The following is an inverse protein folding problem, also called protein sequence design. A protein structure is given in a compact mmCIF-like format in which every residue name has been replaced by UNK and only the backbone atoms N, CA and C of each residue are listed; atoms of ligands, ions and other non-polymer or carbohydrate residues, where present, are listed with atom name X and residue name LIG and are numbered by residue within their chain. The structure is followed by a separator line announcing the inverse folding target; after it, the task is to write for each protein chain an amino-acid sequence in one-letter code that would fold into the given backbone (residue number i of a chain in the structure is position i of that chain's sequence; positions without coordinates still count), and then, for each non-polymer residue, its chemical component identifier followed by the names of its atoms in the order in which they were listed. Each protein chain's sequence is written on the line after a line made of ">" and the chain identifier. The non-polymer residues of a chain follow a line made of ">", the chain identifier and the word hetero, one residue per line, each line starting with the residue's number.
data_IF_694787605682
#
_entry.id   IF_694787605682
#
_cell.length_a   1.000
_cell.length_b   1.000
_cell.length_c   1.000
_cell.angle_alpha   90.00
_cell.angle_beta   90.00
_cell.angle_gamma   90.00
#
_symmetry.space_group_name_H-M   'P 1'
#
loop_
_entity.id
_entity.type
_entity.pdbx_description
1 polymer ?
#
# COMPACT_ATOMS: atom_id res chain seq x y z
N UNK A 1 9.17 -34.02 34.73
CA UNK A 1 8.42 -34.07 33.61
C UNK A 1 7.96 -33.29 32.51
N UNK A 2 8.94 -32.99 31.58
CA UNK A 2 9.26 -31.36 30.91
C UNK A 2 7.60 -31.51 30.38
N UNK A 3 7.24 -30.42 30.13
CA UNK A 3 5.88 -30.38 28.88
C UNK A 3 6.41 -29.63 27.56
N UNK A 4 6.44 -30.59 26.78
CA UNK A 4 7.34 -29.67 25.88
C UNK A 4 5.79 -28.97 24.72
N UNK A 5 6.33 -28.05 25.09
CA UNK A 5 4.66 -26.97 24.44
C UNK A 5 4.90 -27.00 22.89
N UNK A 6 3.92 -26.89 22.25
CA UNK A 6 3.28 -27.50 20.77
C UNK A 6 4.40 -26.46 20.22
N UNK A 7 4.73 -26.44 18.90
CA UNK A 7 5.57 -25.91 18.14
C UNK A 7 4.08 -24.48 17.72
N UNK A 8 4.57 -23.27 17.85
CA UNK A 8 2.94 -22.26 17.38
C UNK A 8 2.88 -22.18 15.98
N UNK A 9 2.02 -22.68 15.88
CA UNK A 9 1.41 -23.28 14.11
C UNK A 9 1.97 -22.02 12.71
N UNK A 10 2.20 -22.25 12.15
CA UNK A 10 2.99 -20.97 11.19
C UNK A 10 1.42 -20.40 10.68
N UNK A 11 1.34 -18.77 10.48
CA UNK A 11 0.49 -18.34 10.03
C UNK A 11 0.56 -19.20 8.59
N UNK A 12 -0.85 -18.94 8.19
CA UNK A 12 -0.77 -19.53 6.87
C UNK A 12 -1.08 -18.51 6.09
N UNK A 13 -0.56 -18.41 4.98
CA UNK A 13 -0.48 -17.14 3.59
C UNK A 13 -2.12 -17.09 3.30
N UNK A 14 -2.43 -15.40 3.22
CA UNK A 14 -4.11 -15.38 3.01
C UNK A 14 -4.01 -15.80 1.41
N UNK A 15 -5.13 -15.93 1.18
CA UNK A 15 -5.49 -15.84 -0.81
C UNK A 15 -4.96 -14.80 -1.54
N UNK A 16 -4.56 -14.80 -2.47
CA UNK A 16 -4.58 -13.17 -3.48
C UNK A 16 -5.64 -12.52 -3.03
N UNK A 17 -7.03 -12.96 -3.49
CA UNK A 17 -7.95 -12.52 -3.01
C UNK A 17 -8.04 -11.64 -1.80
N UNK A 18 -8.10 -12.69 -1.11
CA UNK A 18 -8.04 -12.16 0.61
C UNK A 18 -7.66 -11.36 1.21
N UNK A 19 -6.06 -11.48 0.62
CA UNK A 19 -5.35 -10.37 1.01
C UNK A 19 -5.43 -9.13 0.24
N UNK A 20 -5.94 -8.92 -0.80
CA UNK A 20 -6.02 -7.67 -1.93
C UNK A 20 -7.05 -6.96 -1.40
N UNK A 21 -8.29 -7.61 -1.66
CA UNK A 21 -9.57 -6.87 -1.43
C UNK A 21 -9.75 -6.20 0.19
N UNK A 22 -8.81 -6.71 1.21
CA UNK A 22 -9.26 -6.23 2.25
C UNK A 22 -7.80 -5.18 2.76
N UNK A 23 -6.64 -4.55 1.34
CA UNK A 23 -5.69 -3.78 1.37
C UNK A 23 -6.47 -2.62 1.27
N UNK A 24 -6.82 -1.39 2.36
CA UNK A 24 -7.20 -0.42 2.08
C UNK A 24 -6.07 0.53 2.72
N UNK A 25 -5.43 1.53 2.41
CA UNK A 25 -4.62 2.52 3.41
C UNK A 25 -4.82 3.94 2.98
N UNK A 26 -4.98 4.44 4.77
CA UNK A 26 -5.02 6.24 4.56
C UNK A 26 -3.91 6.70 4.38
N UNK A 27 -3.70 7.24 3.42
CA UNK A 27 -2.00 8.00 3.30
C UNK A 27 -2.19 9.65 4.46
N UNK A 28 -1.26 10.03 4.93
CA UNK A 28 -1.06 11.00 5.61
C UNK A 28 0.37 11.71 4.82
N UNK A 29 0.19 13.44 5.08
CA UNK A 29 1.16 13.69 4.90
C UNK A 29 2.28 13.63 5.96
N UNK A 30 3.36 13.85 5.92
CA UNK A 30 4.63 13.51 6.80
C UNK A 30 5.30 14.77 6.73
N UNK A 31 6.06 14.93 8.34
CA UNK A 31 7.55 15.97 8.03
C UNK A 31 8.48 15.62 7.00
N UNK A 32 8.95 16.44 6.62
CA UNK A 32 9.71 16.80 5.16
C UNK A 32 11.11 15.25 5.23
N UNK A 33 11.44 14.88 4.53
CA UNK A 33 12.80 13.75 5.10
C UNK A 33 13.20 13.76 3.11
N UNK A 34 14.57 13.78 2.93
CA UNK A 34 15.05 13.10 1.58
C UNK A 34 16.27 11.50 1.90
N UNK A 35 15.80 10.69 1.69
CA UNK A 35 16.63 9.38 1.81
C UNK A 35 17.92 9.88 0.37
N UNK A 36 18.92 9.10 1.48
CA UNK A 36 20.26 8.99 0.60
C UNK A 36 19.97 8.92 -1.17
N UNK A 37 20.26 9.42 -2.06
CA UNK A 37 19.95 9.19 -3.66
C UNK A 37 20.30 7.81 -3.52
N UNK A 38 19.37 7.01 -4.35
CA UNK A 38 19.34 5.52 -4.38
C UNK A 38 18.58 5.30 -5.99
N UNK A 39 19.69 5.06 -6.91
CA UNK A 39 19.03 5.02 -8.10
C UNK A 39 18.34 3.17 -8.08
N UNK A 40 17.26 2.76 -8.66
CA UNK A 40 16.37 1.86 -8.48
C UNK A 40 16.08 1.19 -9.92
N UNK A 41 16.15 -0.02 -10.30
CA UNK A 41 15.87 -0.26 -11.09
C UNK A 41 14.51 -1.27 -11.11
N UNK A 42 13.51 -0.81 -11.94
CA UNK A 42 11.85 -1.68 -11.26
C UNK A 42 11.26 -2.15 -12.81
N UNK A 43 10.40 -3.52 -12.33
CA UNK A 43 9.75 -4.24 -13.03
C UNK A 43 8.72 -4.59 -13.00
N UNK A 44 7.24 -4.04 -13.67
CA UNK A 44 6.15 -4.55 -12.97
C UNK A 44 5.54 -5.70 -13.06
N UNK A 45 5.00 -6.28 -12.16
CA UNK A 45 4.66 -7.56 -11.69
C UNK A 45 3.23 -7.53 -12.28
N UNK A 46 1.83 -6.64 -11.80
CA UNK A 46 0.97 -7.18 -12.60
C UNK A 46 0.78 -7.58 -13.74
N UNK A 47 0.31 -8.97 -14.06
CA UNK A 47 0.22 -9.45 -15.56
C UNK A 47 -0.22 -8.41 -16.57
N UNK A 48 -1.47 -7.55 -16.00
CA UNK A 48 -1.80 -6.68 -17.34
C UNK A 48 -0.70 -5.85 -17.47
N UNK A 49 0.28 -5.46 -16.89
CA UNK A 49 0.97 -4.17 -16.89
C UNK A 49 2.48 -5.24 -17.36
N UNK A 50 3.02 -6.65 -17.09
CA UNK A 50 4.00 -7.02 -17.36
C UNK A 50 4.98 -6.84 -18.34
N UNK A 51 4.17 -6.69 -19.63
CA UNK A 51 4.78 -5.65 -20.45
C UNK A 51 5.30 -4.49 -20.62
N UNK A 52 5.29 -3.81 -19.93
CA UNK A 52 6.05 -2.20 -19.75
C UNK A 52 7.18 -2.54 -19.64
N UNK A 53 8.01 -1.43 -20.56
CA UNK A 53 9.61 -1.33 -20.16
C UNK A 53 10.07 -1.42 -18.61
N UNK A 54 11.36 -1.76 -18.38
CA UNK A 54 11.52 -2.04 -17.26
C UNK A 54 12.44 -0.52 -16.93
N UNK A 55 12.47 0.24 -15.52
CA UNK A 55 12.64 1.53 -15.59
C UNK A 55 13.39 1.41 -14.75
N UNK A 56 14.02 2.83 -14.73
CA UNK A 56 15.31 3.41 -14.06
C UNK A 56 14.36 4.67 -12.97
N UNK A 57 15.07 4.59 -11.58
CA UNK A 57 14.00 5.82 -10.91
C UNK A 57 15.30 6.13 -9.58
N UNK A 58 15.18 7.56 -9.36
CA UNK A 58 15.38 7.63 -8.30
C UNK A 58 14.30 8.18 -7.04
N UNK A 59 15.07 7.70 -6.06
CA UNK A 59 14.67 8.21 -4.80
C UNK A 59 14.38 9.42 -4.40
N UNK A 60 13.38 10.32 -4.29
CA UNK A 60 13.18 11.73 -3.75
C UNK A 60 12.90 11.82 -2.55
N UNK A 61 12.01 12.91 -2.12
CA UNK A 61 11.67 13.39 -0.73
C UNK A 61 10.42 12.37 -0.52
N UNK A 62 10.47 11.54 0.99
CA UNK A 62 9.12 11.38 1.47
C UNK A 62 7.54 12.56 1.00
N UNK A 63 6.99 12.32 0.69
CA UNK A 63 5.76 12.97 0.84
C UNK A 63 4.46 12.29 1.74
N UNK A 64 4.52 10.95 1.62
CA UNK A 64 3.26 11.00 2.63
C UNK A 64 3.54 8.73 3.31
N UNK A 65 2.97 8.70 4.24
CA UNK A 65 3.00 7.21 4.77
C UNK A 65 1.39 6.75 4.69
N UNK A 66 1.58 5.74 4.20
CA UNK A 66 0.19 5.02 4.28
C UNK A 66 0.13 3.95 4.57
N UNK A 67 -0.75 3.85 5.65
CA UNK A 67 -1.14 3.11 6.46
C UNK A 67 -2.80 2.46 6.96
N UNK A 68 -2.66 1.10 7.00
CA UNK A 68 -3.47 0.02 6.88
C UNK A 68 -4.99 0.64 8.13
N UNK A 69 -5.94 0.32 7.05
CA UNK A 69 -7.42 0.89 7.99
C UNK A 69 -8.10 -0.23 7.56
N UNK A 70 -9.76 0.12 8.02
CA UNK A 70 -10.80 -1.26 7.94
C UNK A 70 -11.73 0.51 7.28
N UNK A 71 -12.64 0.18 6.90
CA UNK A 71 -13.86 1.14 6.72
C UNK A 71 -15.08 0.83 6.53
N UNK A 72 -15.86 1.44 7.43
CA UNK A 72 -17.67 1.66 7.38
C UNK A 72 -17.29 0.32 9.06
N UNK A 73 -16.41 0.46 9.79
CA UNK A 73 -16.18 -0.79 10.66
C UNK A 73 -16.23 -2.54 10.23
N UNK A 74 -16.17 -2.63 8.85
CA UNK A 74 -15.82 -3.96 8.48
C UNK A 74 -13.98 -4.10 8.53
N UNK A 75 -14.22 -5.23 9.52
CA UNK A 75 -12.81 -5.59 9.62
C UNK A 75 -12.64 -6.80 8.66
N UNK A 76 -11.24 -7.06 8.11
CA UNK A 76 -10.80 -8.15 7.03
C UNK A 76 -10.94 -9.84 8.16
N UNK A 77 -11.24 -10.72 7.28
CA UNK A 77 -11.27 -11.65 8.24
C UNK A 77 -9.90 -12.30 8.67
N UNK A 78 -10.50 -12.68 10.20
CA UNK A 78 -9.34 -13.56 10.71
C UNK A 78 -8.05 -14.42 10.28
N UNK A 79 -6.72 -14.13 10.21
CA UNK A 79 -5.56 -14.48 9.38
C UNK A 79 -5.15 -13.54 8.33
N UNK A 80 -6.36 -12.90 7.67
CA UNK A 80 -5.87 -11.65 7.36
C UNK A 80 -5.34 -10.44 7.64
N UNK A 81 -6.13 -9.95 8.45
CA UNK A 81 -5.89 -8.86 9.22
C UNK A 81 -4.59 -8.96 9.76
N UNK A 82 -4.14 -10.27 10.12
CA UNK A 82 -2.97 -10.44 10.90
C UNK A 82 -1.86 -9.88 9.42
N UNK A 83 -1.61 -9.88 8.73
CA UNK A 83 -0.89 -9.76 7.73
C UNK A 83 -1.05 -8.10 7.28
N UNK A 84 -2.52 -8.03 7.28
CA UNK A 84 -2.80 -6.41 6.28
C UNK A 84 -2.29 -4.96 7.31
N UNK A 85 -2.83 -5.86 8.76
CA UNK A 85 -2.04 -4.33 9.83
C UNK A 85 -1.08 -4.29 9.87
N UNK A 86 0.29 -4.53 9.52
CA UNK A 86 1.90 -3.85 8.95
C UNK A 86 1.84 -3.89 7.75
N UNK A 87 1.02 -3.43 6.94
CA UNK A 87 1.37 -3.47 5.20
C UNK A 87 1.51 -1.95 5.62
N UNK A 88 2.46 -0.73 5.62
CA UNK A 88 2.66 0.45 6.21
C UNK A 88 3.82 0.69 4.97
N UNK A 89 3.00 1.60 4.58
CA UNK A 89 3.94 1.97 2.90
C UNK A 89 4.56 3.51 3.12
N UNK A 90 5.83 3.81 3.18
CA UNK A 90 6.66 5.04 2.89
C UNK A 90 6.49 5.73 1.35
N UNK A 91 6.19 6.52 0.86
CA UNK A 91 5.82 7.04 -0.26
C UNK A 91 7.01 8.43 -1.40
N UNK A 92 7.80 7.86 -1.69
CA UNK A 92 8.77 8.69 -2.30
C UNK A 92 8.49 9.25 -3.45
N UNK A 93 8.65 10.62 -3.64
CA UNK A 93 8.51 11.05 -4.65
C UNK A 93 9.93 10.52 -5.94
N UNK A 94 8.92 10.48 -6.97
CA UNK A 94 9.80 9.61 -8.31
C UNK A 94 9.77 10.46 -9.57
N UNK A 95 10.20 10.36 -10.97
CA UNK A 95 10.06 10.60 -11.44
C UNK A 95 10.39 9.92 -12.97
N UNK A 96 9.44 9.90 -14.28
CA UNK A 96 10.08 9.09 -15.17
C UNK A 96 8.80 9.44 -16.69
N UNK A 97 9.20 8.53 -17.48
CA UNK A 97 8.35 8.47 -19.02
C UNK A 97 7.17 8.46 -18.75
N UNK A 98 6.19 8.94 -19.35
CA UNK A 98 4.34 8.64 -19.30
C UNK A 98 4.56 7.21 -19.71
N UNK A 99 3.92 6.55 -19.58
CA UNK A 99 3.33 5.00 -20.07
C UNK A 99 1.74 5.67 -21.09
N UNK A 100 1.02 6.52 -20.38
CA UNK A 100 -0.03 6.69 -21.60
C UNK A 100 -0.71 5.29 -21.88
N UNK A 101 -1.26 4.61 -20.85
CA UNK A 101 -2.08 3.78 -20.92
C UNK A 101 -3.47 3.11 -20.30
N UNK A 102 -4.46 3.06 -21.07
CA UNK A 102 -5.42 3.13 -21.32
C UNK A 102 -6.48 1.61 -20.08
N UNK A 103 -7.00 2.01 -19.44
CA UNK A 103 -7.02 0.69 -18.40
C UNK A 103 -9.10 0.74 -17.97
N UNK A 104 -9.84 -0.51 -17.57
CA UNK A 104 -10.40 -0.21 -16.58
C UNK A 104 -10.76 -0.76 -15.65
N UNK A 105 -10.79 0.14 -14.21
CA UNK A 105 -11.05 -0.42 -12.66
C UNK A 105 -11.96 -0.76 -12.21
N UNK A 106 -12.00 -2.04 -11.37
CA UNK A 106 -13.20 -2.73 -10.94
C UNK A 106 -13.11 -2.57 -9.06
N UNK A 107 -13.71 -1.79 -8.05
CA UNK A 107 -13.20 -1.81 -7.10
C UNK A 107 -13.00 -3.45 -6.61
N UNK A 108 -12.48 -3.56 -5.78
CA UNK A 108 -12.44 -5.09 -5.09
C UNK A 108 -12.63 -5.26 -3.15
N UNK A 109 -12.71 -4.22 -2.47
CA UNK A 109 -13.50 -3.86 -1.20
C UNK A 109 -14.89 -3.85 -1.07
N UNK A 110 -15.21 -4.86 -0.30
CA UNK A 110 -16.54 -5.47 -0.19
C UNK A 110 -17.31 -4.40 -0.02
N UNK A 111 -16.81 -3.22 0.60
CA UNK A 111 -17.83 -1.88 1.10
C UNK A 111 -18.04 -1.44 -0.19
N UNK A 112 -16.95 -1.47 -1.12
CA UNK A 112 -16.75 -0.18 -2.44
C UNK A 112 -17.51 -0.91 -3.60
N UNK A 113 -17.14 -2.58 -3.59
CA UNK A 113 -17.89 -3.62 -5.46
C UNK A 113 -18.53 -2.90 -5.84
N UNK A 114 -19.82 -2.57 -5.37
CA UNK A 114 -21.06 -2.09 -5.72
C UNK A 114 -20.86 -0.96 -7.03
N UNK A 115 -19.75 0.40 -6.71
CA UNK A 115 -19.26 1.03 -7.64
C UNK A 115 -18.88 0.62 -9.14
N UNK A 116 -19.65 1.25 -9.95
CA UNK A 116 -19.43 1.64 -11.72
C UNK A 116 -17.96 0.94 -11.98
N UNK A 117 -17.26 0.14 -13.15
CA UNK A 117 -16.35 0.09 -13.53
C UNK A 117 -15.89 1.34 -14.10
N UNK A 118 -14.68 2.12 -13.89
CA UNK A 118 -13.56 3.16 -14.21
C UNK A 118 -13.05 3.42 -15.35
N UNK A 119 -13.13 3.75 -16.48
CA UNK A 119 -12.07 3.75 -17.33
C UNK A 119 -11.51 4.61 -17.11
N UNK A 120 -10.08 4.28 -17.21
CA UNK A 120 -9.14 5.64 -17.18
C UNK A 120 -7.81 5.50 -17.80
N UNK A 121 -6.71 6.42 -17.84
CA UNK A 121 -5.69 6.69 -18.60
C UNK A 121 -4.72 6.86 -17.63
N UNK A 122 -3.32 5.87 -17.78
CA UNK A 122 -2.04 6.01 -16.39
C UNK A 122 -1.17 7.28 -17.50
N UNK A 123 -0.42 7.98 -16.97
CA UNK A 123 0.12 8.81 -17.18
C UNK A 123 1.73 8.19 -16.60
N UNK A 124 1.78 9.52 -16.43
CA UNK A 124 3.40 9.52 -15.46
C UNK A 124 3.30 9.06 -14.11
N UNK A 125 4.58 8.12 -13.90
CA UNK A 125 4.56 8.18 -12.43
C UNK A 125 5.61 8.94 -11.44
N UNK A 126 4.79 8.86 -10.20
CA UNK A 126 4.57 10.22 -9.01
C UNK A 126 4.91 9.96 -7.56
N UNK A 127 4.82 8.36 -7.31
CA UNK A 127 5.71 7.94 -6.61
C UNK A 127 5.99 6.34 -6.31
N UNK A 128 7.41 6.05 -5.72
CA UNK A 128 7.64 4.80 -5.03
C UNK A 128 7.03 4.44 -3.72
N UNK A 129 6.21 3.74 -3.50
CA UNK A 129 5.50 3.28 -1.58
C UNK A 129 6.84 2.05 -1.95
N UNK A 130 7.08 1.88 -0.32
CA UNK A 130 8.33 0.89 -0.58
C UNK A 130 7.44 0.28 1.14
N UNK A 131 7.85 -0.70 1.95
CA UNK A 131 7.06 -0.96 3.06
C UNK A 131 8.03 -0.94 4.20
N UNK A 132 7.74 -0.37 5.52
CA UNK A 132 8.51 -0.05 6.63
C UNK A 132 8.02 -0.34 7.32
N UNK A 133 8.87 -0.64 8.69
CA UNK A 133 7.93 -0.49 10.32
C UNK A 133 8.28 0.69 10.89
N UNK A 134 7.35 0.58 12.21
CA UNK A 134 7.21 1.96 12.89
C UNK A 134 7.91 1.30 14.12
N UNK A 135 8.67 2.11 14.27
CA UNK A 135 8.99 2.48 16.15
C UNK A 135 9.47 0.90 16.51
N UNK A 136 10.56 0.37 15.74
CA UNK A 136 10.90 -0.82 15.96
C UNK A 136 9.82 -2.38 16.02
N UNK A 137 8.79 -1.79 15.70
CA UNK A 137 7.32 -2.97 15.52
C UNK A 137 7.73 -3.55 14.54
N UNK A 138 8.87 -4.67 14.42
CA UNK A 138 8.78 -6.00 13.64
C UNK A 138 7.89 -7.11 13.37
N UNK A 139 7.00 -7.03 11.99
CA UNK A 139 6.00 -8.01 12.18
C UNK A 139 6.60 -9.38 12.36
N UNK A 140 5.83 -10.55 12.60
CA UNK A 140 6.43 -11.95 12.66
C UNK A 140 6.71 -12.25 11.51
N UNK A 141 7.51 -13.41 11.32
CA UNK A 141 8.37 -13.96 10.61
C UNK A 141 7.38 -14.03 9.41
N UNK A 142 6.36 -14.44 9.14
CA UNK A 142 5.35 -15.20 8.10
C UNK A 142 5.29 -13.90 7.75
N UNK A 143 4.52 -12.68 8.08
CA UNK A 143 4.03 -11.73 7.70
C UNK A 143 5.16 -10.41 7.29
N UNK A 144 6.36 -10.61 7.86
CA UNK A 144 7.58 -9.78 7.38
C UNK A 144 8.16 -10.66 6.36
N UNK A 145 7.47 -11.79 5.73
CA UNK A 145 8.24 -12.84 4.25
C UNK A 145 7.39 -12.13 3.15
N UNK A 146 6.14 -11.78 3.54
CA UNK A 146 4.87 -11.29 2.46
C UNK A 146 5.09 -9.69 2.61
N UNK A 147 4.83 -8.95 3.62
CA UNK A 147 5.16 -7.66 3.27
C UNK A 147 6.07 -6.77 3.07
N UNK A 148 7.82 -7.39 3.20
CA UNK A 148 8.52 -6.71 3.11
C UNK A 148 8.76 -7.09 1.03
N UNK A 149 8.35 -7.39 0.20
CA UNK A 149 8.22 -6.87 -1.20
C UNK A 149 6.79 -6.24 -1.50
N UNK A 150 5.69 -5.99 -0.89
CA UNK A 150 4.85 -5.04 -1.01
C UNK A 150 5.75 -3.54 -1.74
N UNK A 151 6.16 -3.45 -2.71
CA UNK A 151 6.46 -1.90 -3.67
C UNK A 151 5.70 -2.03 -4.74
N UNK A 152 4.78 -0.71 -4.62
CA UNK A 152 3.78 -0.20 -5.44
C UNK A 152 4.44 1.29 -5.94
N UNK A 153 4.19 0.95 -7.69
CA UNK A 153 4.94 2.24 -7.85
C UNK A 153 3.74 3.16 -8.62
N UNK A 154 3.40 4.21 -8.45
CA UNK A 154 2.03 5.39 -8.21
C UNK A 154 2.24 6.31 -9.47
N UNK A 155 1.38 6.00 -10.63
CA UNK A 155 1.16 6.96 -11.62
C UNK A 155 0.24 7.99 -11.69
N UNK A 156 -0.50 8.72 -12.22
CA UNK A 156 -0.68 9.84 -12.33
C UNK A 156 -1.99 8.88 -12.89
N UNK A 157 -3.28 9.72 -12.82
CA UNK A 157 -4.33 9.19 -14.06
C UNK A 157 -5.09 10.51 -14.73
N UNK A 158 -6.27 10.13 -15.22
CA UNK A 158 -7.19 10.73 -15.78
C UNK A 158 -8.07 9.91 -16.72
N UNK A 159 -9.34 10.51 -16.36
CA UNK A 159 -10.01 11.56 -15.61
C UNK A 159 -10.35 11.40 -14.30
N UNK A 160 -9.81 12.39 -13.46
CA UNK A 160 -9.94 12.26 -11.88
C UNK A 160 -11.40 12.26 -11.29
N UNK A 161 -12.06 10.88 -11.33
CA UNK A 161 -13.45 10.98 -11.16
C UNK A 161 -13.83 11.00 -9.64
N UNK A 162 -14.72 12.15 -8.92
CA UNK A 162 -14.83 11.68 -7.94
C UNK A 162 -15.79 10.73 -7.20
N UNK A 163 -15.29 10.01 -6.01
CA UNK A 163 -16.28 9.01 -5.95
C UNK A 163 -17.32 9.46 -5.09
N UNK A 164 -17.14 10.78 -4.18
CA UNK A 164 -18.21 11.19 -3.90
C UNK A 164 -18.75 10.30 -2.66
N UNK A 165 -18.11 9.70 -1.34
CA UNK A 165 -18.73 8.92 -0.56
C UNK A 165 -18.21 9.36 0.71
N UNK A 166 -19.06 9.24 1.63
CA UNK A 166 -18.36 9.30 2.91
C UNK A 166 -18.38 7.92 3.40
N UNK A 167 -17.05 7.96 4.17
CA UNK A 167 -16.45 6.55 4.68
C UNK A 167 -16.17 6.72 6.40
N UNK A 168 -16.60 5.87 6.86
CA UNK A 168 -15.39 5.96 8.21
C UNK A 168 -14.67 4.90 8.16
N UNK A 169 -13.00 5.95 8.59
CA UNK A 169 -11.68 4.88 8.57
C UNK A 169 -11.70 4.58 10.07
N UNK A 170 -11.37 3.32 10.42
CA UNK A 170 -10.21 3.14 11.42
C UNK A 170 -9.23 2.23 11.12
N UNK A 171 -8.27 2.88 11.84
CA UNK A 171 -7.18 2.75 12.25
C UNK A 171 -6.23 0.88 12.15
N UNK A 172 -5.85 -0.02 11.58
CA UNK A 172 -5.44 -1.29 11.76
C UNK A 172 -4.09 -1.94 12.36
N UNK A 173 -3.53 -0.61 12.35
CA UNK A 173 -1.87 -0.82 12.61
C UNK A 173 -1.72 -0.40 14.21
N UNK A 174 -1.02 -1.60 14.59
CA UNK A 174 -1.16 -1.46 16.07
C UNK A 174 -0.52 -0.67 17.01
N UNK A 175 -0.19 0.23 16.39
CA UNK A 175 1.10 1.29 16.98
C UNK A 175 -0.01 2.69 16.90
N UNK A 176 -1.17 2.84 16.14
CA UNK A 176 -1.43 4.01 15.19
C UNK A 176 -2.81 3.49 15.82
N UNK A 177 -3.26 2.72 16.23
CA UNK A 177 -4.81 2.62 16.96
C UNK A 177 -5.37 3.11 17.89
N UNK A 178 -4.41 3.45 18.58
CA UNK A 178 -4.56 4.62 20.00
C UNK A 178 -3.98 6.14 19.98
N UNK A 179 -3.67 6.35 18.76
CA UNK A 179 -3.44 7.61 18.24
C UNK A 179 -3.80 8.56 17.56
N UNK A 180 -4.67 7.67 16.77
CA UNK A 180 -5.45 8.42 15.43
C UNK A 180 -6.78 8.16 15.74
N UNK A 181 -8.20 8.49 16.49
CA UNK A 181 -9.38 8.24 16.45
C UNK A 181 -9.55 7.72 14.96
N UNK A 182 -10.49 7.17 15.32
CA UNK A 182 -11.80 6.64 13.89
C UNK A 182 -12.66 7.72 13.55
N UNK A 183 -12.42 8.47 12.29
CA UNK A 183 -13.20 9.06 11.60
C UNK A 183 -13.74 9.19 10.28
N UNK A 184 -14.53 10.03 10.57
CA UNK A 184 -15.54 10.31 8.95
C UNK A 184 -14.77 10.79 8.39
N UNK A 185 -14.34 10.30 7.11
CA UNK A 185 -13.93 11.43 6.03
C UNK A 185 -14.75 10.99 4.37
N UNK A 186 -14.82 12.35 3.50
CA UNK A 186 -15.17 12.44 2.43
C UNK A 186 -14.05 12.34 1.30
N UNK A 187 -14.04 11.25 0.53
CA UNK A 187 -13.85 10.68 -0.85
C UNK A 187 -14.03 11.10 -1.66
N UNK A 188 -12.95 12.23 -2.42
CA UNK A 188 -13.41 12.97 -3.30
C UNK A 188 -12.82 12.07 -4.28
N UNK A 189 -12.02 13.21 -5.43
CA UNK A 189 -11.41 12.87 -6.66
C UNK A 189 -10.38 11.70 -6.71
N UNK A 190 -10.28 10.90 -7.77
CA UNK A 190 -8.84 9.55 -8.07
C UNK A 190 -7.87 10.97 -8.56
N UNK A 191 -6.56 10.15 -7.83
CA UNK A 191 -5.43 10.86 -8.59
C UNK A 191 -4.31 9.87 -8.80
N UNK A 192 -4.36 8.42 -8.22
CA UNK A 192 -3.16 7.67 -8.70
C UNK A 192 -3.50 6.34 -8.68
N UNK A 193 -3.49 5.50 -10.01
CA UNK A 193 -2.73 4.12 -9.61
C UNK A 193 -1.45 3.56 -9.46
N UNK A 194 -1.63 3.01 -7.91
CA UNK A 194 -0.25 1.77 -7.58
C UNK A 194 -0.39 0.69 -7.70
N UNK A 195 0.44 0.23 -8.65
CA UNK A 195 0.23 -1.02 -8.81
C UNK A 195 1.82 -1.45 -8.11
N UNK A 196 1.86 -2.79 -8.74
CA UNK A 196 3.12 -3.42 -7.56
C UNK A 196 4.23 -3.79 -8.32
N UNK A 197 5.35 -3.48 -8.24
CA UNK A 197 6.31 -3.63 -8.84
C UNK A 197 7.52 -4.55 -8.18
N UNK A 198 8.72 -4.75 -8.96
CA UNK A 198 9.65 -5.41 -8.31
C UNK A 198 11.26 -4.53 -8.48
N UNK A 199 11.64 -4.49 -7.58
CA UNK A 199 13.09 -4.08 -7.30
C UNK A 199 14.55 -4.94 -7.80
N UNK A 200 15.02 -4.71 -8.50
CA UNK A 200 16.22 -5.29 -9.02
C UNK A 200 17.56 -5.68 -7.80
N UNK A 201 17.40 -6.87 -7.68
CA UNK A 201 17.60 -7.53 -6.35
C UNK A 201 17.05 -8.34 -5.37
N UNK A 202 15.98 -7.72 -5.46
CA UNK A 202 15.30 -8.26 -4.70
C UNK A 202 14.17 -9.67 -5.19
N UNK A 203 14.65 -10.98 -4.53
CA UNK A 203 14.42 -12.00 -4.92
C UNK A 203 12.54 -12.68 -3.89
N UNK A 204 11.44 -12.28 -4.69
CA UNK A 204 10.45 -12.61 -4.11
C UNK A 204 10.03 -13.88 -4.22
N UNK A 205 9.59 -14.81 -3.59
CA UNK A 205 9.58 -16.21 -3.12
C UNK A 205 8.33 -16.85 -4.16
N UNK A 206 7.68 -17.71 -5.00
CA UNK A 206 6.72 -17.96 -6.26
C UNK A 206 5.46 -17.82 -4.94
N UNK A 207 5.35 -17.89 -3.71
CA UNK A 207 4.23 -18.63 -2.81
C UNK A 207 3.90 -16.81 -2.95
N UNK A 208 4.78 -15.92 -2.48
CA UNK A 208 4.39 -14.79 -2.08
C UNK A 208 4.27 -13.57 -3.76
N UNK A 209 4.96 -13.67 -4.71
CA UNK A 209 4.57 -13.07 -5.82
C UNK A 209 3.41 -13.74 -5.95
N UNK A 210 2.38 -14.68 -6.13
CA UNK A 210 1.07 -15.38 -6.40
C UNK A 210 0.34 -14.14 -5.77
N UNK A 211 0.34 -13.20 -4.42
CA UNK A 211 -0.19 -12.12 -3.91
C UNK A 211 0.17 -11.10 -4.54
N UNK A 212 1.48 -10.91 -4.20
CA UNK A 212 2.28 -9.36 -4.41
C UNK A 212 1.63 -8.83 -5.49
N UNK A 213 1.91 -9.94 -6.84
CA UNK A 213 1.47 -9.22 -8.26
C UNK A 213 0.06 -8.61 -8.60
N UNK A 214 -1.11 -8.99 -7.70
CA UNK A 214 -1.86 -8.15 -7.75
C UNK A 214 -2.63 -7.33 -7.02
N UNK A 215 -1.43 -6.52 -6.02
CA UNK A 215 -2.07 -5.45 -5.46
C UNK A 215 -1.72 -4.31 -5.84
N UNK A 216 -3.05 -3.91 -6.40
CA UNK A 216 -3.71 -2.78 -7.25
C UNK A 216 -4.02 -1.92 -6.28
N UNK A 217 -4.20 -0.38 -5.93
CA UNK A 217 -4.66 0.67 -4.82
C UNK A 217 -5.05 2.16 -6.09
N UNK A 218 -5.80 1.94 -6.26
CA UNK A 218 -6.38 3.50 -6.67
C UNK A 218 -6.73 4.61 -5.56
N UNK A 219 -5.81 5.75 -5.57
CA UNK A 219 -5.46 7.09 -4.74
C UNK A 219 -6.76 7.72 -5.02
N UNK A 220 -7.52 8.14 -3.92
CA UNK A 220 -8.21 9.33 -3.88
C UNK A 220 -7.67 10.50 -3.01
N UNK A 221 -8.33 11.30 -3.09
CA UNK A 221 -8.16 12.89 -2.15
C UNK A 221 -9.16 12.30 -1.28
N UNK A 222 -8.64 12.98 0.37
CA UNK A 222 -10.26 12.49 1.38
C UNK A 222 -9.57 13.87 2.44
N UNK A 223 -10.92 14.43 2.50
CA UNK A 223 -11.18 15.49 3.20
C UNK A 223 -12.06 15.11 4.48
N UNK A 224 -11.35 15.09 5.81
CA UNK A 224 -11.78 14.85 7.22
C UNK A 224 -11.24 15.55 8.29
N UNK A 225 -11.59 15.50 9.69
CA UNK A 225 -11.18 15.71 10.59
C UNK A 225 -9.62 16.25 10.66
N UNK A 226 -8.97 16.94 11.63
CA UNK A 226 -7.67 16.90 11.60
C UNK A 226 -7.16 15.86 12.13
N UNK A 227 -6.02 15.92 12.75
CA UNK A 227 -5.26 15.04 13.91
C UNK A 227 -4.26 15.41 14.56
N UNK A 228 -4.22 15.06 15.73
CA UNK A 228 -3.09 15.10 16.41
C UNK A 228 -1.68 14.86 15.46
N UNK A 229 -0.44 15.59 16.00
CA UNK A 229 0.89 14.92 15.38
C UNK A 229 1.25 13.76 16.11
N UNK A 230 1.73 12.84 15.24
CA UNK A 230 1.77 11.38 15.91
C UNK A 230 3.58 11.41 14.94
N UNK A 231 4.63 11.46 16.12
CA UNK A 231 6.30 10.97 15.88
C UNK A 231 6.22 9.77 15.72
N UNK A 232 6.82 9.43 14.90
CA UNK A 232 7.02 7.94 14.43
C UNK A 232 8.58 7.63 13.64
N UNK A 233 9.40 6.78 14.02
CA UNK A 233 10.48 6.38 13.31
C UNK A 233 9.92 5.29 12.72
N UNK A 234 10.81 5.57 10.95
CA UNK A 234 10.07 4.10 10.15
C UNK A 234 11.75 3.54 9.82
N UNK A 235 11.48 2.16 9.71
CA UNK A 235 13.11 1.33 9.19
C UNK A 235 12.49 0.46 8.18
N UNK A 236 12.91 0.81 6.55
CA UNK A 236 12.68 -0.16 5.75
C UNK A 236 12.85 -1.33 5.79
N UNK A 237 11.23 -2.09 5.51
CA UNK A 237 11.47 -3.81 5.59
C UNK A 237 11.81 -3.95 3.99
N UNK A 238 12.21 -3.42 3.01
CA UNK A 238 12.14 -4.01 1.60
C UNK A 238 14.01 -4.38 1.92
N UNK A 239 14.46 -5.95 0.79
CA UNK A 239 15.56 -6.38 0.96
C UNK A 239 16.75 -5.54 1.03
N UNK A 240 15.75 -4.94 -1.04
CA UNK A 240 16.99 -4.00 -1.52
C UNK A 240 17.45 -2.26 -0.66
N UNK A 241 16.48 -1.96 0.03
CA UNK A 241 16.28 -0.81 0.97
C UNK A 241 16.60 -0.59 2.42
N UNK A 242 16.56 -2.01 2.92
CA UNK A 242 17.18 -1.98 4.19
C UNK A 242 18.68 -1.99 5.20
N UNK A 243 19.34 -1.52 4.40
CA UNK A 243 20.40 -1.07 4.59
C UNK A 243 20.46 1.17 4.59
N UNK A 244 19.20 1.40 4.18
CA UNK A 244 19.11 2.83 4.33
C UNK A 244 18.66 3.49 5.98
N UNK A 245 19.12 4.68 6.37
CA UNK A 245 18.90 5.35 7.94
C UNK A 245 17.49 4.69 8.26
N UNK A 246 17.05 4.89 9.16
CA UNK A 246 15.98 5.17 10.34
C UNK A 246 15.53 6.51 9.80
N UNK A 247 13.62 6.13 9.36
CA UNK A 247 13.53 7.86 9.19
C UNK A 247 12.84 8.63 9.86
N UNK A 248 12.90 9.73 10.79
CA UNK A 248 11.90 10.04 11.67
C UNK A 248 10.80 10.63 10.55
N UNK A 249 9.70 10.52 10.73
CA UNK A 249 8.92 11.19 10.60
C UNK A 249 7.32 11.77 11.64
N UNK A 250 6.63 12.39 11.21
CA UNK A 250 5.18 13.20 12.04
C UNK A 250 4.24 13.21 11.32
N UNK A 251 3.34 12.34 11.06
CA UNK A 251 2.19 12.60 10.38
C UNK A 251 1.49 13.65 11.10
N UNK A 252 1.29 14.33 9.77
CA UNK A 252 0.73 15.93 10.03
C UNK A 252 -1.19 16.08 9.52
N UNK A 253 -1.21 15.52 8.27
CA UNK A 253 -2.09 15.38 8.13
C UNK A 253 -3.31 14.14 7.13
N UNK A 254 -4.53 14.04 7.11
CA UNK A 254 -5.04 12.96 6.22
C UNK A 254 -4.69 13.61 4.91
N UNK A 255 -4.65 13.19 4.52
CA UNK A 255 -4.68 13.04 2.32
C UNK A 255 -5.27 12.25 1.33
N UNK A 256 -4.96 11.09 1.61
CA UNK A 256 -5.75 10.69 0.07
C UNK A 256 -5.89 9.07 0.94
N UNK A 257 -7.03 8.56 0.51
CA UNK A 257 -7.13 6.94 0.63
C UNK A 257 -7.02 6.03 -0.13
N UNK A 258 -6.22 5.28 -0.43
CA UNK A 258 -6.04 4.08 -1.22
C UNK A 258 -6.62 2.74 -0.94
N UNK A 259 -7.40 2.35 -2.22
CA UNK A 259 -8.36 1.31 -2.13
C UNK A 259 -8.53 0.20 -3.12
N UNK A 260 -8.48 -0.60 -2.65
CA UNK A 260 -8.11 -2.01 -3.83
C UNK A 260 -9.01 -2.21 -4.81
N UNK A 261 -8.02 -2.44 -6.44
CA UNK A 261 -9.05 -2.02 -7.51
C UNK A 261 -8.15 -3.77 -8.33
N UNK A 262 -9.02 -3.81 -9.24
CA UNK A 262 -8.79 -4.64 -10.38
C UNK A 262 -8.39 -4.00 -11.46
N UNK A 263 -7.33 -4.69 -12.55
CA UNK A 263 -7.87 -3.82 -14.00
C UNK A 263 -7.90 -4.49 -15.04
N UNK A 264 -8.80 -4.32 -15.93
CA UNK A 264 -9.47 -4.87 -16.86
C UNK A 264 -9.85 -6.50 -17.41
N UNK A 265 -10.74 -6.10 -15.90
CA UNK A 265 -11.26 -7.74 -15.41
C UNK A 265 -10.64 -8.75 -15.03
N UNK A 266 -9.48 -8.09 -14.67
CA UNK A 266 -8.24 -9.44 -14.40
C UNK A 266 -8.22 -9.21 -12.74
N UNK A 267 -9.01 -10.29 -12.27
CA UNK A 267 -9.16 -10.50 -10.42
C UNK A 267 -8.04 -10.99 -10.02
N UNK A 268 -8.08 -10.78 -8.80
CA UNK A 268 -6.71 -11.69 -8.09
C UNK A 268 -7.82 -13.25 -7.78
N UNK A 269 -7.16 -14.33 -7.75
CA UNK A 269 -7.50 -15.62 -7.33
C UNK A 269 -7.74 -16.07 -6.29
N UNK A 270 -8.87 -17.05 -6.06
CA UNK A 270 -9.19 -17.23 -4.49
C UNK A 270 -10.44 -16.75 -4.39
#
# INVERSE_FOLDING_TARGET
>A
MSVIAPPASALALPTPKDFVSNLDLECYKTSPYTPPAVGLTLRHLNPVLGGLPIEQVTLGAREQLCVPVAKNNVLPPAGVIDFVRFVDLSCYRISGPPVNRNLVLSHLNPVLQGLPRQPITMLQPQHLCVPVAKNGVIPPAEVLSLVRHIDLKCYAITPNTPMNRNLNLRQLNPVLTNQIPPATVQVTAARQLCVPVQKAGDDIPPAIMNIVRWIDVEKFDITGPAINPVNLTLRHLNPVLGHLPAEPATLTTRHQLAVPVAKDGQFPPG
#
